data_IF_944604744277
#
_entry.id   IF_944604744277
#
_cell.length_a   1.000
_cell.length_b   1.000
_cell.length_c   1.000
_cell.angle_alpha   90.00
_cell.angle_beta   90.00
_cell.angle_gamma   90.00
#
_symmetry.space_group_name_H-M   'P 1'
#
loop_
_entity.id
_entity.type
_entity.pdbx_description
1 polymer ?
#
# COMPACT_ATOMS: atom_id res chain seq x y z
N UNK A 1 0.75 29.37 14.47
CA UNK A 1 1.01 28.33 15.05
C UNK A 1 -0.33 27.53 14.41
N UNK A 2 -0.24 26.86 13.45
CA UNK A 2 -1.42 26.55 12.62
C UNK A 2 -1.45 25.21 12.62
N UNK A 3 -2.54 24.93 13.07
CA UNK A 3 -3.25 23.38 13.04
C UNK A 3 -3.04 22.67 11.45
N UNK A 4 -2.54 22.10 11.31
CA UNK A 4 -3.05 20.95 10.45
C UNK A 4 -3.53 20.35 10.50
N UNK A 5 -5.16 20.70 9.34
CA UNK A 5 -5.93 19.95 9.44
C UNK A 5 -6.12 18.69 9.37
N UNK A 6 -6.87 17.99 9.73
CA UNK A 6 -6.53 16.27 9.62
C UNK A 6 -7.70 16.16 8.46
N UNK A 7 -6.82 15.62 7.40
CA UNK A 7 -7.28 14.86 6.30
C UNK A 7 -8.88 14.44 6.07
N UNK A 8 -9.60 13.74 4.92
CA UNK A 8 -10.53 13.06 5.03
C UNK A 8 -9.55 11.63 5.62
N UNK A 9 -10.16 11.31 6.74
CA UNK A 9 -10.13 9.54 7.00
C UNK A 9 -10.98 8.47 5.88
N UNK A 10 -9.85 7.94 5.11
CA UNK A 10 -10.27 7.15 3.91
C UNK A 10 -11.15 5.71 5.26
N UNK A 11 -11.97 5.55 5.54
CA UNK A 11 -12.57 4.16 5.88
C UNK A 11 -11.69 2.96 5.12
N UNK A 12 -10.67 2.41 5.66
CA UNK A 12 -10.56 0.80 4.94
C UNK A 12 -11.63 0.09 5.11
N UNK A 13 -11.49 -0.11 3.95
CA UNK A 13 -12.52 -1.77 3.14
C UNK A 13 -11.76 -2.95 3.13
N UNK A 14 -11.72 -3.23 4.46
CA UNK A 14 -11.00 -4.55 4.43
C UNK A 14 -12.66 -5.51 4.88
N UNK A 15 -12.19 -5.92 3.22
CA UNK A 15 -13.51 -7.59 3.48
C UNK A 15 -12.79 -8.40 3.71
N UNK A 16 -12.32 -8.80 5.25
CA UNK A 16 -11.82 -9.95 5.46
C UNK A 16 -13.02 -11.16 6.00
N UNK A 17 -13.34 -12.26 5.19
CA UNK A 17 -14.01 -13.79 5.51
C UNK A 17 -13.05 -13.73 6.85
N UNK A 18 -13.19 -13.64 8.26
CA UNK A 18 -12.90 -14.33 9.48
C UNK A 18 -11.04 -14.17 9.48
N UNK A 19 -11.37 -13.54 11.21
CA UNK A 19 -10.45 -14.15 11.75
C UNK A 19 -9.29 -12.61 12.41
N UNK A 20 -9.20 -12.77 13.74
CA UNK A 20 -8.58 -11.41 14.89
C UNK A 20 -9.43 -10.17 14.46
N UNK A 21 -9.17 -9.22 15.52
CA UNK A 21 -9.91 -8.04 15.33
C UNK A 21 -8.08 -7.16 15.41
N UNK A 22 -7.88 -6.65 14.23
CA UNK A 22 -7.00 -6.00 13.76
C UNK A 22 -7.33 -4.46 13.96
N UNK A 23 -6.32 -3.76 14.76
CA UNK A 23 -6.33 -2.29 14.73
C UNK A 23 -5.82 -1.82 12.81
N UNK A 24 -6.91 -0.97 12.46
CA UNK A 24 -7.09 -0.72 11.33
C UNK A 24 -6.80 0.90 11.13
N UNK A 25 -5.53 1.62 10.52
CA UNK A 25 -5.97 3.04 10.28
C UNK A 25 -5.17 3.38 8.49
N UNK A 26 -6.66 3.64 7.84
CA UNK A 26 -6.59 4.87 6.73
C UNK A 26 -6.25 5.50 6.90
N UNK A 27 -4.76 5.98 5.46
CA UNK A 27 -4.36 7.21 5.71
C UNK A 27 -4.84 7.15 3.85
N UNK A 28 -4.63 8.84 3.60
CA UNK A 28 -4.75 9.45 2.05
C UNK A 28 -4.39 10.58 1.74
N UNK A 29 -3.03 10.03 1.33
CA UNK A 29 -1.89 11.29 0.71
C UNK A 29 -2.22 11.66 -0.42
N UNK A 30 -1.10 13.01 -1.15
CA UNK A 30 -1.42 13.22 -2.39
C UNK A 30 0.65 13.45 -2.52
N UNK A 31 0.78 12.80 -3.95
CA UNK A 31 2.12 13.07 -4.42
C UNK A 31 2.45 12.24 -5.28
N UNK A 32 3.65 11.95 -5.60
CA UNK A 32 4.24 10.73 -6.42
C UNK A 32 3.79 9.00 -5.63
N UNK A 33 2.84 8.17 -6.23
CA UNK A 33 2.53 7.21 -5.28
C UNK A 33 3.64 6.39 -4.70
N UNK A 34 4.67 6.48 -5.61
CA UNK A 34 6.53 5.29 -4.65
C UNK A 34 6.78 5.77 -3.24
N UNK A 35 7.20 7.24 -3.79
CA UNK A 35 7.75 8.15 -2.53
C UNK A 35 6.71 8.42 -2.19
N UNK A 36 5.91 8.43 -1.79
CA UNK A 36 4.27 8.77 -0.66
C UNK A 36 4.48 7.39 0.07
N UNK A 37 4.39 6.12 -0.37
CA UNK A 37 4.57 4.85 0.05
C UNK A 37 5.52 4.87 1.09
N UNK A 38 6.78 4.96 0.49
CA UNK A 38 8.10 4.76 0.99
C UNK A 38 7.97 5.94 2.15
N UNK A 39 8.19 7.23 1.88
CA UNK A 39 7.97 8.16 3.18
C UNK A 39 7.19 8.18 4.22
N UNK A 40 5.80 7.51 3.71
CA UNK A 40 4.79 7.31 4.73
C UNK A 40 5.48 5.50 5.93
N UNK A 41 6.28 5.11 4.93
CA UNK A 41 6.60 3.45 6.04
C UNK A 41 8.06 3.77 6.60
N UNK A 42 8.46 4.64 6.51
CA UNK A 42 9.19 5.52 7.46
C UNK A 42 9.04 6.70 8.17
N UNK A 43 8.11 7.29 7.95
CA UNK A 43 7.70 8.29 8.99
C UNK A 43 6.41 7.09 10.39
N UNK A 44 6.13 6.15 9.99
CA UNK A 44 5.22 5.15 11.05
C UNK A 44 6.41 4.11 11.57
N UNK A 45 7.41 4.37 10.97
CA UNK A 45 7.93 2.92 11.77
C UNK A 45 7.75 1.61 11.16
N UNK A 46 7.35 1.26 9.67
CA UNK A 46 6.63 0.11 9.26
C UNK A 46 7.65 -0.88 9.41
N UNK A 47 7.44 -2.00 10.67
CA UNK A 47 8.09 -3.22 9.98
C UNK A 47 8.43 -3.83 8.81
N UNK A 48 7.57 -4.14 8.04
CA UNK A 48 7.03 -4.30 6.77
C UNK A 48 6.16 -3.78 6.06
N UNK A 49 6.32 -3.53 4.27
CA UNK A 49 5.09 -3.24 3.10
C UNK A 49 4.73 -4.60 2.84
N UNK A 50 3.21 -4.47 2.85
CA UNK A 50 2.63 -5.55 1.79
C UNK A 50 2.21 -4.86 0.84
N UNK A 51 2.50 -5.71 -0.28
CA UNK A 51 2.51 -4.30 -1.72
C UNK A 51 1.30 -5.73 -2.82
N UNK A 52 0.28 -5.43 -2.97
CA UNK A 52 -0.62 -5.65 -4.10
C UNK A 52 0.15 -5.42 -5.39
N UNK A 53 -0.41 -6.07 -6.06
CA UNK A 53 -0.14 -6.46 -7.82
C UNK A 53 -1.24 -6.30 -8.33
N UNK A 54 -1.23 -5.42 -9.36
CA UNK A 54 -3.03 -6.33 -10.36
C UNK A 54 -2.55 -7.28 -11.19
N UNK A 55 -3.42 -7.99 -11.09
CA UNK A 55 -3.75 -8.93 -12.31
C UNK A 55 -4.02 -8.57 -13.96
N UNK A 56 -3.40 -8.86 -15.13
CA UNK A 56 -3.47 -8.59 -16.15
C UNK A 56 -3.85 -9.64 -17.16
N UNK A 57 -4.91 -9.82 -17.17
CA UNK A 57 -5.23 -11.18 -17.78
C UNK A 57 -4.34 -12.10 -18.26
N UNK A 58 -3.53 -11.14 -19.50
CA UNK A 58 -3.02 -11.94 -20.98
C UNK A 58 -1.74 -11.83 -21.14
N UNK A 59 -0.88 -10.89 -20.70
CA UNK A 59 0.08 -9.98 -21.12
C UNK A 59 1.40 -10.93 -20.11
N UNK A 60 2.44 -11.89 -20.88
CA UNK A 60 3.59 -13.01 -20.79
C UNK A 60 4.65 -11.96 -19.29
N UNK A 61 4.39 -12.94 -18.39
CA UNK A 61 5.46 -12.86 -17.30
C UNK A 61 5.15 -11.83 -16.00
N UNK A 62 3.46 -11.79 -15.46
CA UNK A 62 3.08 -11.21 -14.55
C UNK A 62 4.27 -10.06 -13.73
N UNK A 63 4.15 -8.93 -14.64
CA UNK A 63 4.78 -7.66 -14.05
C UNK A 63 4.49 -7.33 -12.26
N UNK A 64 5.46 -6.67 -11.37
CA UNK A 64 4.72 -6.50 -10.68
C UNK A 64 4.05 -5.17 -10.35
N UNK A 65 3.60 -4.68 -11.56
CA UNK A 65 2.89 -3.00 -11.61
C UNK A 65 4.04 -2.27 -11.58
N UNK A 66 3.60 -1.16 -12.12
CA UNK A 66 4.68 0.16 -11.93
C UNK A 66 5.25 0.94 -10.43
N UNK A 67 3.88 0.79 -9.78
CA UNK A 67 3.98 1.49 -8.52
C UNK A 67 4.70 0.67 -7.58
N UNK A 68 4.76 -0.77 -7.49
CA UNK A 68 5.06 -1.49 -6.35
C UNK A 68 6.82 -2.08 -7.16
N UNK A 69 7.22 -1.98 -8.00
CA UNK A 69 8.32 -2.24 -8.91
C UNK A 69 9.30 -0.81 -8.20
N UNK A 70 8.49 0.42 -8.52
CA UNK A 70 9.68 1.85 -7.93
C UNK A 70 9.32 1.84 -6.35
N UNK A 71 8.59 0.99 -5.24
CA UNK A 71 8.53 0.99 -4.32
C UNK A 71 9.90 0.22 -3.80
N UNK A 72 9.77 -0.92 -4.86
CA UNK A 72 10.99 -1.89 -4.13
C UNK A 72 12.00 -1.92 -4.37
N UNK A 73 12.28 -0.40 -5.26
CA UNK A 73 13.55 0.21 -5.74
C UNK A 73 14.18 1.33 -4.59
N UNK A 74 12.79 1.68 -3.88
CA UNK A 74 13.37 2.96 -2.95
C UNK A 74 13.42 2.83 -1.70
N UNK A 75 12.86 1.39 -1.45
CA UNK A 75 12.30 1.42 0.00
C UNK A 75 13.55 0.70 0.58
N UNK A 76 14.35 0.85 2.08
CA UNK A 76 15.12 0.33 3.25
C UNK A 76 13.97 -0.56 3.86
N UNK A 77 12.83 -0.69 3.58
CA UNK A 77 11.78 -1.46 4.50
C UNK A 77 11.58 -2.76 3.98
N UNK A 78 11.61 -3.78 4.67
CA UNK A 78 11.54 -5.36 4.56
C UNK A 78 9.90 -4.76 3.72
N UNK A 79 9.62 -6.13 2.28
CA UNK A 79 8.36 -5.92 1.49
C UNK A 79 8.46 -7.28 1.12
N UNK A 80 6.87 -7.44 1.56
CA UNK A 80 6.40 -8.61 0.81
C UNK A 80 5.03 -8.27 -0.76
N UNK A 81 5.49 -8.72 -1.53
CA UNK A 81 4.51 -8.62 -2.86
C UNK A 81 3.31 -9.75 -3.15
N UNK A 82 2.13 -9.36 -3.01
CA UNK A 82 0.92 -10.13 -2.94
C UNK A 82 0.56 -10.31 -4.39
N UNK A 83 0.44 -10.98 -4.99
CA UNK A 83 -0.37 -11.52 -6.20
C UNK A 83 -2.00 -12.01 -5.73
N UNK A 84 -3.13 -10.71 -5.80
CA UNK A 84 -4.20 -11.30 -5.50
C UNK A 84 -4.88 -11.45 -7.07
N UNK A 85 -5.72 -12.55 -6.93
CA UNK A 85 -7.08 -12.50 -7.87
C UNK A 85 -8.45 -11.36 -7.79
N UNK A 86 -8.60 -10.48 -8.46
CA UNK A 86 -9.16 -9.30 -8.21
C UNK A 86 -10.34 -10.20 -9.58
N UNK A 87 -11.40 -10.61 -8.19
CA UNK A 87 -12.84 -10.72 -9.30
C UNK A 87 -13.07 -9.07 -9.73
N UNK A 88 -13.73 -9.15 -10.63
CA UNK A 88 -13.73 -7.75 -11.59
C UNK A 88 -14.88 -7.23 -10.57
#
# INVERSE_FOLDING_TARGET
MRRRGRGPEARPQGGGRGGASVDVTGKLRRGDPAETVVTYAEEVDADLLVLGTRHRSEEYRALLGNVTDQVLRLTARLAVVVKTDVDE
#
